data_IF_066919336077
#
_entry.id   IF_066919336077
#
_cell.length_a   1.000
_cell.length_b   1.000
_cell.length_c   1.000
_cell.angle_alpha   90.00
_cell.angle_beta   90.00
_cell.angle_gamma   90.00
#
_symmetry.space_group_name_H-M   'P 1'
#
loop_
_entity.id
_entity.type
_entity.pdbx_description
1 polymer ?
#
# COMPACT_ATOMS: atom_id res chain seq x y z
N UNK A 1 -0.59 40.43 -11.29
CA UNK A 1 -1.92 40.42 -11.56
C UNK A 1 -3.06 39.97 -10.22
N UNK A 2 -3.10 40.70 -9.82
CA UNK A 2 -4.26 40.10 -8.49
C UNK A 2 -5.58 39.38 -9.16
N UNK A 3 -6.06 37.91 -9.43
CA UNK A 3 -6.91 37.08 -9.44
C UNK A 3 -8.05 37.23 -8.14
N UNK A 4 -9.34 37.34 -8.87
CA UNK A 4 -10.29 37.34 -8.13
C UNK A 4 -10.66 35.99 -7.17
N UNK A 5 -10.82 35.79 -6.10
CA UNK A 5 -12.00 34.60 -5.61
C UNK A 5 -12.57 33.59 -6.47
N UNK A 6 -13.48 34.27 -7.00
CA UNK A 6 -13.93 33.55 -7.86
C UNK A 6 -12.94 32.74 -8.90
N UNK A 7 -11.79 33.40 -9.41
CA UNK A 7 -11.22 32.85 -10.71
C UNK A 7 -10.41 31.81 -9.69
N UNK A 8 -9.88 31.76 -9.14
CA UNK A 8 -9.08 30.66 -7.95
C UNK A 8 -9.84 29.57 -8.15
N UNK A 9 -10.91 29.93 -7.27
CA UNK A 9 -11.97 28.67 -7.12
C UNK A 9 -12.71 27.81 -8.24
N UNK A 10 -12.61 28.43 -9.46
CA UNK A 10 -12.97 28.16 -10.60
C UNK A 10 -11.39 27.45 -10.74
N UNK A 11 -10.69 27.78 -10.84
CA UNK A 11 -9.05 27.00 -11.39
C UNK A 11 -8.91 25.32 -10.31
N UNK A 12 -9.38 25.72 -9.26
CA UNK A 12 -9.27 24.92 -7.78
C UNK A 12 -10.29 23.37 -8.39
N UNK A 13 -11.04 23.73 -9.15
CA UNK A 13 -12.49 22.50 -9.22
C UNK A 13 -11.29 21.53 -10.06
N UNK A 14 -10.98 21.59 -11.08
CA UNK A 14 -10.33 20.69 -12.06
C UNK A 14 -9.03 20.02 -11.64
N UNK A 15 -8.39 20.27 -10.60
CA UNK A 15 -7.69 19.93 -9.87
C UNK A 15 -8.04 18.59 -8.82
N UNK A 16 -9.20 19.21 -8.30
CA UNK A 16 -10.07 18.20 -7.27
C UNK A 16 -10.50 17.10 -8.44
N UNK A 17 -11.10 17.22 -9.33
CA UNK A 17 -12.00 16.27 -10.09
C UNK A 17 -10.80 15.19 -10.79
N UNK A 18 -9.62 15.94 -11.11
CA UNK A 18 -8.28 14.62 -11.74
C UNK A 18 -8.08 13.88 -10.13
N UNK A 19 -8.25 14.65 -8.87
CA UNK A 19 -7.57 13.61 -8.14
C UNK A 19 -8.78 12.60 -7.68
N UNK A 20 -9.66 12.81 -7.25
CA UNK A 20 -11.21 11.96 -7.07
C UNK A 20 -10.57 10.46 -8.72
N UNK A 21 -10.98 11.03 -9.74
CA UNK A 21 -10.26 9.92 -10.74
C UNK A 21 -9.32 9.09 -10.65
N UNK A 22 -8.36 10.11 -10.36
CA UNK A 22 -7.33 9.19 -10.04
C UNK A 22 -6.70 7.84 -8.66
N UNK A 23 -8.01 8.35 -7.70
CA UNK A 23 -7.86 7.74 -6.51
C UNK A 23 -8.57 6.50 -6.80
N UNK A 24 -9.62 6.33 -7.47
CA UNK A 24 -10.88 5.70 -8.21
C UNK A 24 -9.76 4.63 -9.25
N UNK A 25 -9.02 5.58 -9.59
CA UNK A 25 -8.47 4.15 -10.45
C UNK A 25 -7.40 3.76 -9.92
N UNK A 26 -6.58 3.82 -8.65
CA UNK A 26 -5.56 3.42 -7.62
C UNK A 26 -6.25 2.30 -6.86
N UNK A 27 -7.67 2.63 -7.00
CA UNK A 27 -8.67 1.58 -6.07
C UNK A 27 -8.81 0.19 -6.62
N UNK A 28 -9.28 0.38 -7.89
CA UNK A 28 -9.27 -0.53 -9.10
C UNK A 28 -8.19 -1.20 -9.02
N UNK A 29 -6.64 -0.69 -9.53
CA UNK A 29 -5.70 -1.39 -9.57
C UNK A 29 -4.99 -1.97 -7.98
N UNK A 30 -5.52 -1.57 -7.01
CA UNK A 30 -4.82 -2.11 -5.83
C UNK A 30 -5.61 -3.34 -5.91
N UNK A 31 -7.14 -3.54 -5.84
CA UNK A 31 -7.73 -4.85 -5.97
C UNK A 31 -7.40 -6.04 -7.11
N UNK A 32 -7.13 -5.41 -8.03
CA UNK A 32 -6.27 -6.54 -9.36
C UNK A 32 -4.97 -7.09 -8.71
N UNK A 33 -4.09 -6.27 -7.78
CA UNK A 33 -2.97 -6.91 -7.50
C UNK A 33 -2.82 -7.41 -6.22
N UNK A 34 -3.94 -7.22 -5.11
CA UNK A 34 -3.41 -7.74 -4.02
C UNK A 34 -3.07 -7.17 -2.74
N UNK A 35 -2.48 -5.70 -3.64
CA UNK A 35 -0.79 -5.31 -2.69
C UNK A 35 -1.17 -3.94 -2.74
N UNK A 36 -1.87 -3.08 -2.14
CA UNK A 36 -1.88 -1.58 -2.29
C UNK A 36 -0.45 -0.92 -2.14
N UNK A 37 0.11 -0.91 -1.37
CA UNK A 37 1.26 -0.68 -0.84
C UNK A 37 2.46 -0.26 -2.10
N UNK A 38 2.26 -1.62 -3.16
CA UNK A 38 3.51 -1.32 -4.08
C UNK A 38 3.16 -0.83 -4.95
N UNK A 39 1.89 -0.26 -5.55
CA UNK A 39 1.60 0.55 -6.99
C UNK A 39 1.70 1.91 -6.23
N UNK A 40 1.32 2.22 -5.17
CA UNK A 40 1.25 3.27 -4.55
C UNK A 40 2.09 3.99 -4.72
N UNK A 41 3.78 3.44 -4.24
CA UNK A 41 4.87 3.28 -4.20
C UNK A 41 5.58 3.55 -5.57
N UNK A 42 5.07 2.69 -6.84
CA UNK A 42 5.46 2.88 -7.91
C UNK A 42 5.04 3.79 -8.68
N UNK A 43 4.02 4.41 -8.68
CA UNK A 43 3.01 5.41 -9.65
C UNK A 43 3.49 6.49 -9.54
N UNK A 44 4.00 6.73 -8.29
CA UNK A 44 4.20 8.51 -7.51
C UNK A 44 5.30 8.66 -7.86
N UNK A 45 6.34 8.24 -7.53
CA UNK A 45 7.89 8.58 -8.02
C UNK A 45 8.39 8.94 -9.14
N UNK A 46 7.11 7.97 -10.24
CA UNK A 46 7.61 7.53 -11.60
C UNK A 46 6.77 8.96 -12.33
N UNK A 47 5.31 9.08 -11.74
CA UNK A 47 4.66 10.39 -12.39
C UNK A 47 4.97 11.23 -12.49
N UNK A 48 5.69 11.81 -11.06
CA UNK A 48 6.39 12.91 -10.96
C UNK A 48 7.71 13.67 -12.14
N UNK A 49 8.37 12.22 -12.18
CA UNK A 49 9.29 13.02 -13.16
C UNK A 49 9.04 13.44 -14.74
N UNK A 50 8.40 12.77 -15.61
CA UNK A 50 8.40 13.40 -16.55
C UNK A 50 7.51 14.71 -16.50
N UNK A 51 7.01 14.86 -15.80
CA UNK A 51 6.31 16.50 -15.91
C UNK A 51 6.83 17.39 -15.27
N UNK A 52 7.78 17.39 -13.97
CA UNK A 52 9.32 18.03 -13.76
C UNK A 52 10.34 18.14 -14.64
N UNK A 53 10.52 17.18 -15.79
CA UNK A 53 11.90 17.25 -16.69
C UNK A 53 11.66 18.02 -17.63
N UNK A 54 9.79 17.79 -18.15
CA UNK A 54 9.16 18.95 -18.66
C UNK A 54 9.08 20.11 -18.43
N UNK A 55 9.17 20.81 -17.00
CA UNK A 55 9.11 21.60 -16.46
C UNK A 55 10.29 22.77 -16.64
N UNK A 56 10.96 21.62 -16.81
CA UNK A 56 12.63 22.41 -16.86
C UNK A 56 13.48 22.32 -17.89
N UNK A 57 12.90 21.93 -18.81
CA UNK A 57 12.83 21.94 -20.45
C UNK A 57 12.43 23.31 -21.04
N UNK A 58 11.04 23.67 -20.35
CA UNK A 58 10.48 24.47 -20.86
C UNK A 58 10.14 25.76 -20.48
N UNK A 59 10.83 27.03 -21.30
CA UNK A 59 10.60 28.16 -20.64
C UNK A 59 9.42 29.12 -20.45
N UNK A 60 9.15 28.98 -19.00
CA UNK A 60 7.86 29.71 -18.88
C UNK A 60 7.68 31.01 -18.88
N UNK A 61 8.89 31.72 -19.36
CA UNK A 61 8.35 32.94 -19.86
C UNK A 61 7.98 33.33 -21.37
N UNK A 62 8.01 32.02 -22.41
CA UNK A 62 7.37 32.05 -23.89
C UNK A 62 6.55 31.12 -23.79
N UNK A 63 6.13 30.18 -22.49
CA UNK A 63 5.12 28.93 -23.01
C UNK A 63 3.60 29.56 -22.64
N UNK A 64 2.54 29.58 -23.29
CA UNK A 64 1.32 29.22 -22.71
C UNK A 64 1.05 29.41 -21.71
N UNK A 65 0.19 30.30 -20.97
CA UNK A 65 -0.21 30.25 -19.36
C UNK A 65 -1.32 28.61 -19.25
N UNK A 66 -1.82 28.37 -20.57
CA UNK A 66 -2.71 27.12 -20.46
C UNK A 66 -2.25 25.99 -20.24
N UNK A 67 -0.57 25.79 -21.23
CA UNK A 67 -0.10 24.34 -21.26
C UNK A 67 0.78 24.18 -19.29
N UNK A 68 0.88 25.48 -18.75
CA UNK A 68 1.71 25.53 -17.49
C UNK A 68 0.49 25.43 -16.60
N UNK A 69 -0.59 26.57 -16.88
CA UNK A 69 -2.17 25.82 -15.50
C UNK A 69 -2.19 24.31 -15.91
N UNK A 70 -2.04 23.51 -17.17
CA UNK A 70 -2.90 22.30 -17.21
C UNK A 70 -1.88 21.39 -16.87
N UNK A 71 -0.43 21.19 -16.81
CA UNK A 71 0.81 20.34 -16.66
C UNK A 71 0.90 20.65 -14.90
N UNK A 72 1.04 21.85 -14.18
CA UNK A 72 0.69 22.40 -12.66
C UNK A 72 -0.51 21.52 -12.48
N UNK A 73 -1.69 21.60 -12.85
CA UNK A 73 -3.19 21.12 -12.33
C UNK A 73 -3.04 19.52 -12.69
N UNK A 74 -2.14 18.78 -13.56
CA UNK A 74 -1.60 17.43 -13.85
C UNK A 74 -0.67 17.05 -12.98
N UNK A 75 0.01 17.58 -12.59
CA UNK A 75 0.95 17.35 -11.50
C UNK A 75 0.29 17.58 -9.88
N UNK A 76 -0.33 18.41 -9.60
CA UNK A 76 -1.41 18.86 -8.42
C UNK A 76 -2.20 17.28 -8.37
N UNK A 77 -2.48 17.17 -9.14
CA UNK A 77 -3.61 15.48 -9.50
C UNK A 77 -3.00 14.49 -9.37
N UNK A 78 -1.91 14.26 -9.25
CA UNK A 78 -1.30 13.03 -8.09
C UNK A 78 -1.32 13.86 -6.87
N UNK A 79 -1.81 12.74 -6.18
CA UNK A 79 -2.05 13.30 -4.46
C UNK A 79 -0.58 13.55 -4.02
N UNK A 80 -0.30 14.47 -3.70
CA UNK A 80 0.49 15.28 -2.60
C UNK A 80 0.00 15.37 -1.73
N UNK A 81 -0.05 14.32 -0.57
CA UNK A 81 0.20 15.25 0.79
C UNK A 81 -1.19 13.67 1.60
N UNK A 82 -0.49 12.96 2.57
CA UNK A 82 -0.94 12.01 3.19
C UNK A 82 -0.59 10.68 3.39
N UNK A 83 -0.18 10.42 1.85
CA UNK A 83 0.26 8.94 2.13
C UNK A 83 2.08 8.58 2.62
N UNK A 84 2.89 8.93 2.02
CA UNK A 84 4.30 9.24 2.57
C UNK A 84 4.43 9.23 3.89
N UNK A 85 3.60 10.34 5.05
CA UNK A 85 4.04 10.35 6.03
C UNK A 85 3.53 8.94 7.07
N UNK A 86 2.94 8.16 6.86
CA UNK A 86 2.40 6.75 7.24
C UNK A 86 3.25 5.55 6.63
N UNK A 87 3.90 5.90 5.67
CA UNK A 87 4.66 4.40 4.77
C UNK A 87 5.07 3.68 5.99
N UNK A 88 6.04 4.43 6.90
CA UNK A 88 6.55 3.63 8.17
C UNK A 88 6.12 3.60 8.92
N UNK A 89 5.08 4.17 9.36
CA UNK A 89 4.18 3.13 10.57
C UNK A 89 3.11 2.22 9.93
N UNK A 90 2.80 2.14 8.73
CA UNK A 90 2.03 1.11 8.14
C UNK A 90 2.85 -0.21 7.83
N UNK A 91 4.01 0.12 7.54
CA UNK A 91 5.64 -0.98 7.26
C UNK A 91 5.80 -1.81 8.68
N UNK A 92 5.91 -0.21 9.73
CA UNK A 92 6.04 -0.94 11.25
C UNK A 92 4.96 -1.93 12.14
N UNK A 93 3.52 -1.20 11.23
CA UNK A 93 2.14 -2.08 12.05
C UNK A 93 2.15 -3.56 11.43
N UNK A 94 2.92 -3.63 9.97
CA UNK A 94 2.73 -4.96 9.40
C UNK A 94 3.85 -6.08 10.02
N UNK A 95 4.63 -5.34 10.43
CA UNK A 95 6.08 -6.10 11.08
C UNK A 95 5.78 -6.11 12.50
N UNK A 96 5.26 -5.75 13.22
CA UNK A 96 4.65 -5.53 14.40
C UNK A 96 3.77 -6.58 14.78
N UNK A 97 2.60 -6.62 13.47
CA UNK A 97 1.19 -7.87 13.80
C UNK A 97 1.86 -9.21 13.36
N UNK A 98 2.74 -9.05 12.34
CA UNK A 98 3.22 -10.54 12.37
C UNK A 98 4.58 -10.79 13.14
N UNK A 99 4.93 -10.45 13.47
CA UNK A 99 6.11 -9.97 14.61
C UNK A 99 5.27 -11.01 16.02
N UNK A 100 4.30 -10.10 16.31
CA UNK A 100 3.12 -10.54 17.44
C UNK A 100 3.06 -11.80 17.23
N UNK A 101 2.42 -12.26 16.23
CA UNK A 101 1.06 -13.12 15.60
C UNK A 101 2.29 -14.77 15.53
N UNK A 102 4.05 -14.38 15.12
CA UNK A 102 4.88 -15.28 15.30
C UNK A 102 5.41 -15.78 16.85
N UNK A 103 5.11 -14.72 17.45
CA UNK A 103 6.05 -14.68 18.98
C UNK A 103 4.60 -15.78 19.90
N UNK A 104 3.91 -15.05 19.52
CA UNK A 104 2.39 -15.91 20.30
C UNK A 104 2.45 -17.94 19.70
N UNK A 105 3.00 -17.91 18.67
CA UNK A 105 2.91 -19.16 17.98
C UNK A 105 3.78 -20.18 18.38
N UNK A 106 5.10 -19.80 19.01
CA UNK A 106 6.23 -20.27 19.49
C UNK A 106 6.12 -20.62 20.67
N UNK A 107 5.25 -20.71 21.88
CA UNK A 107 4.96 -21.24 22.92
C UNK A 107 3.99 -22.01 22.64
N UNK A 108 3.46 -22.56 21.98
CA UNK A 108 2.35 -23.34 21.46
C UNK A 108 2.86 -24.50 20.53
N UNK A 109 3.05 -24.56 19.52
CA UNK A 109 3.84 -25.13 18.88
C UNK A 109 4.50 -26.37 19.86
N UNK A 110 3.49 -27.48 19.89
CA UNK A 110 3.78 -28.68 20.57
C UNK A 110 5.60 -29.13 20.14
N UNK A 111 6.17 -29.34 21.43
CA UNK A 111 7.76 -30.09 20.74
C UNK A 111 7.20 -31.65 20.05
N UNK A 112 8.39 -31.60 19.41
CA UNK A 112 8.20 -33.03 18.31
C UNK A 112 7.81 -33.94 19.43
N UNK A 113 8.42 -33.77 20.21
CA UNK A 113 8.71 -34.69 21.93
C UNK A 113 7.43 -35.29 22.44
N UNK A 114 6.38 -33.64 22.74
CA UNK A 114 5.39 -33.64 23.38
C UNK A 114 4.69 -34.21 22.26
N UNK A 115 4.20 -34.55 21.06
CA UNK A 115 3.55 -35.42 19.89
C UNK A 115 4.12 -36.91 19.69
N UNK A 116 5.02 -37.35 20.53
CA UNK A 116 5.39 -38.40 20.26
C UNK A 116 5.00 -38.87 21.53
N UNK A 117 5.37 -38.48 22.48
CA UNK A 117 4.48 -38.87 23.89
C UNK A 117 3.17 -38.94 23.99
N UNK A 118 1.97 -38.25 23.28
CA UNK A 118 1.01 -38.08 22.64
C UNK A 118 0.66 -39.28 21.62
N UNK A 119 0.91 -39.43 21.02
CA UNK A 119 1.01 -40.76 19.86
C UNK A 119 1.51 -42.09 20.80
N UNK A 120 1.81 -42.01 21.50
CA UNK A 120 2.12 -43.20 22.17
C UNK A 120 1.25 -43.58 23.71
N UNK A 121 0.64 -42.63 24.18
CA UNK A 121 0.17 -42.85 25.23
C UNK A 121 -1.39 -42.94 24.96
N UNK A 122 -1.74 -42.27 23.78
CA UNK A 122 -3.33 -42.62 23.54
C UNK A 122 -3.52 -43.18 22.41
N UNK A 123 -3.74 -44.06 21.83
CA UNK A 123 -4.80 -44.97 20.78
C UNK A 123 -6.26 -44.64 20.71
N UNK A 124 -6.44 -43.30 20.54
CA UNK A 124 -7.71 -43.31 19.89
C UNK A 124 -7.80 -42.23 18.27
N UNK A 125 -8.58 -43.29 17.54
CA UNK A 125 -8.74 -42.47 16.38
C UNK A 125 -9.78 -41.19 16.31
N UNK A 126 -9.46 -40.72 17.03
CA UNK A 126 -11.17 -39.77 17.63
C UNK A 126 -10.83 -38.21 16.62
N UNK A 127 -8.86 -37.63 16.12
CA UNK A 127 -9.76 -36.19 15.82
C UNK A 127 -8.60 -35.73 14.69
N UNK A 128 -9.17 -36.04 13.44
CA UNK A 128 -8.92 -35.61 11.79
C UNK A 128 -8.64 -34.07 12.12
N UNK A 129 -9.39 -33.45 12.65
CA UNK A 129 -9.28 -32.17 12.65
C UNK A 129 -8.18 -31.28 12.99
N UNK A 130 -7.43 -32.29 13.98
CA UNK A 130 -6.44 -31.62 15.25
C UNK A 130 -5.19 -31.54 13.61
N UNK A 131 -4.85 -32.68 12.91
CA UNK A 131 -3.71 -32.46 11.89
C UNK A 131 -3.40 -31.88 10.90
N UNK A 132 -4.93 -30.67 10.73
CA UNK A 132 -4.77 -29.82 10.04
C UNK A 132 -4.22 -28.55 9.90
N UNK A 133 -4.59 -28.46 11.93
CA UNK A 133 -3.77 -27.27 12.53
C UNK A 133 -2.93 -27.40 12.51
N UNK A 134 -2.44 -28.78 12.96
CA UNK A 134 -0.81 -28.40 12.88
C UNK A 134 0.48 -27.98 11.87
N UNK A 135 -0.39 -28.44 10.97
CA UNK A 135 0.35 -28.71 9.54
C UNK A 135 -0.14 -27.07 8.48
N UNK A 136 -1.25 -26.22 9.24
CA UNK A 136 -1.22 -24.96 9.37
C UNK A 136 -0.68 -24.08 9.84
N UNK A 137 -0.07 -24.22 11.28
CA UNK A 137 1.08 -23.55 11.93
C UNK A 137 2.61 -24.08 11.73
N UNK A 138 2.72 -25.33 10.94
CA UNK A 138 3.77 -25.40 10.44
C UNK A 138 4.37 -24.50 8.90
N UNK A 139 3.67 -24.55 8.36
CA UNK A 139 3.67 -23.75 6.89
C UNK A 139 3.78 -22.24 7.45
N UNK A 140 3.62 -21.57 8.49
CA UNK A 140 3.58 -20.39 9.20
C UNK A 140 4.74 -20.16 9.38
N UNK A 141 5.86 -21.06 10.18
CA UNK A 141 6.93 -20.81 10.52
C UNK A 141 8.07 -21.11 9.72
N UNK A 142 7.85 -21.64 8.17
CA UNK A 142 9.00 -22.22 7.17
C UNK A 142 8.47 -21.24 5.76
N UNK A 143 7.61 -21.10 6.05
CA UNK A 143 7.31 -19.59 4.62
C UNK A 143 6.54 -18.18 5.26
N UNK A 144 7.16 -17.34 5.90
CA UNK A 144 6.61 -16.20 5.67
C UNK A 144 5.98 -15.08 4.44
N UNK A 145 5.50 -15.88 3.29
CA UNK A 145 4.67 -15.23 2.82
C UNK A 145 4.50 -13.79 2.99
#
# INVERSE_FOLDING_TARGET
MEFSTFVSNLLTIPSKIITIVTMIALTYLSEVTGQLTWIALYLGQIWVLPFVVYLYVVDTETASGWAVYAVITLLLGFQRTGCDEYFHLRFLVKIYYVWQQCAATKGTVMTTEQKAHYLETTTDEGNKRLDFRLHTESECVTNPS
#
